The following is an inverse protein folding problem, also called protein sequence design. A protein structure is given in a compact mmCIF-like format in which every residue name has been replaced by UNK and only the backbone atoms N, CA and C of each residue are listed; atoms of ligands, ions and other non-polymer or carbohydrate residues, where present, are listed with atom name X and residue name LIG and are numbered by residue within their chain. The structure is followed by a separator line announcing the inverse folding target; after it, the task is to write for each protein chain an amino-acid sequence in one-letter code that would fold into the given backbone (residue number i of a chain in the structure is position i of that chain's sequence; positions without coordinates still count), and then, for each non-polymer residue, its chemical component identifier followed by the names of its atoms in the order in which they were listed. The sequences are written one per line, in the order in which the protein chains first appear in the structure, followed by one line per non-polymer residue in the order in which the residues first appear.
data_IF_463555827946
#
_entry.id   IF_463555827946
#
_cell.length_a   1.000
_cell.length_b   1.000
_cell.length_c   1.000
_cell.angle_alpha   90.00
_cell.angle_beta   90.00
_cell.angle_gamma   90.00
#
_symmetry.space_group_name_H-M   'P 1'
#
loop_
_entity.id
_entity.type
_entity.pdbx_description
1 polymer ?
#
# COMPACT_ATOMS: atom_id res chain seq x y z
N UNK A 1 4.55 -15.44 17.16
CA UNK A 1 4.55 -14.10 18.53
C UNK A 1 5.12 -14.65 19.64
N UNK A 2 4.31 -15.05 20.67
CA UNK A 2 4.72 -15.65 21.48
C UNK A 2 6.12 -16.39 21.83
N UNK A 3 6.51 -17.21 20.53
CA UNK A 3 7.79 -17.94 20.86
C UNK A 3 8.87 -16.88 20.75
N UNK A 4 8.70 -15.74 20.03
CA UNK A 4 9.78 -14.45 20.14
C UNK A 4 10.07 -14.11 21.68
N UNK A 5 8.52 -13.80 22.12
CA UNK A 5 8.23 -13.23 23.57
C UNK A 5 9.38 -14.26 24.60
N UNK A 6 9.09 -15.68 24.40
CA UNK A 6 9.43 -15.89 25.07
C UNK A 6 11.30 -16.17 25.37
N UNK A 7 11.58 -16.21 24.32
CA UNK A 7 13.17 -16.22 23.48
C UNK A 7 13.60 -14.52 24.11
N UNK A 8 13.09 -13.80 23.80
CA UNK A 8 13.49 -12.14 24.61
C UNK A 8 13.05 -12.67 26.12
N UNK A 9 12.60 -12.95 26.79
CA UNK A 9 12.42 -13.11 28.15
C UNK A 9 13.61 -14.14 28.86
N UNK A 10 14.20 -15.31 28.42
CA UNK A 10 15.01 -15.83 28.10
C UNK A 10 16.83 -15.51 27.83
N UNK A 11 16.79 -14.65 26.77
CA UNK A 11 18.26 -14.46 26.42
C UNK A 11 19.21 -13.04 27.09
N UNK A 12 19.89 -13.69 27.46
CA UNK A 12 20.83 -13.06 28.39
C UNK A 12 22.14 -11.86 27.79
N UNK A 13 21.55 -12.08 26.15
CA UNK A 13 22.16 -11.24 25.55
C UNK A 13 21.30 -9.43 24.96
N UNK A 14 21.41 -9.08 25.60
CA UNK A 14 21.20 -7.28 25.14
C UNK A 14 20.68 -7.09 23.96
N UNK A 15 22.28 -7.35 22.14
CA UNK A 15 21.42 -7.46 21.04
C UNK A 15 20.06 -8.16 20.51
N UNK A 16 20.50 -9.52 21.11
CA UNK A 16 19.11 -10.68 20.58
C UNK A 16 18.06 -10.27 21.52
N UNK A 17 17.84 -9.88 22.87
CA UNK A 17 17.03 -9.37 23.30
C UNK A 17 15.90 -7.97 22.72
N UNK A 18 16.93 -6.95 21.82
CA UNK A 18 16.20 -6.05 21.14
C UNK A 18 15.98 -6.30 19.53
N UNK A 19 16.57 -7.53 19.15
CA UNK A 19 16.44 -7.96 17.65
C UNK A 19 14.67 -8.96 18.21
N UNK A 20 14.79 -9.75 19.34
CA UNK A 20 13.26 -11.05 19.39
C UNK A 20 12.15 -9.46 19.46
N UNK A 21 12.80 -8.32 20.46
CA UNK A 21 11.09 -7.09 20.68
C UNK A 21 11.11 -6.86 19.08
N UNK A 22 11.93 -6.38 18.27
CA UNK A 22 12.02 -5.71 16.65
C UNK A 22 11.09 -6.69 15.99
N UNK A 23 11.09 -8.14 16.26
CA UNK A 23 10.17 -9.29 15.35
C UNK A 23 9.30 -8.78 16.05
N UNK A 24 8.88 -8.81 17.01
CA UNK A 24 7.14 -8.55 17.89
C UNK A 24 6.46 -7.71 17.43
N UNK A 25 7.33 -6.35 17.65
CA UNK A 25 6.57 -4.76 17.07
C UNK A 25 6.54 -5.36 15.79
N UNK A 26 6.91 -5.61 14.45
CA UNK A 26 7.11 -5.69 13.15
C UNK A 26 5.48 -6.81 13.23
N UNK A 27 5.69 -7.97 13.77
CA UNK A 27 4.25 -8.50 13.68
C UNK A 27 3.30 -8.11 14.60
N UNK A 28 2.85 -7.04 15.84
CA UNK A 28 2.27 -6.40 15.67
C UNK A 28 1.80 -5.24 14.50
N UNK A 29 2.55 -4.73 13.94
CA UNK A 29 2.36 -3.78 12.95
C UNK A 29 1.60 -4.34 12.01
N UNK A 30 1.96 -5.28 11.19
CA UNK A 30 0.94 -6.35 10.41
C UNK A 30 -0.78 -6.58 10.09
N UNK A 31 0.10 -7.12 11.90
CA UNK A 31 -1.88 -7.60 11.97
C UNK A 31 -2.52 -5.95 12.52
N UNK A 32 -2.11 -4.99 12.55
CA UNK A 32 -2.97 -4.21 13.05
C UNK A 32 -3.49 -2.90 11.07
N UNK A 33 -2.02 -3.24 10.48
CA UNK A 33 -2.15 -2.88 8.94
C UNK A 33 -3.68 -3.70 8.16
N UNK A 34 -3.42 -4.99 8.49
CA UNK A 34 -4.51 -6.21 7.79
C UNK A 34 -5.75 -5.77 8.59
N UNK A 35 -5.62 -5.14 9.98
CA UNK A 35 -7.34 -4.83 10.47
C UNK A 35 -7.71 -3.80 9.42
N UNK A 36 -7.02 -2.41 9.65
CA UNK A 36 -7.39 -1.39 8.63
C UNK A 36 -7.30 -1.61 7.56
N UNK A 37 -6.93 -2.13 6.67
CA UNK A 37 -7.51 -2.75 5.46
C UNK A 37 -8.76 -3.60 5.02
N UNK A 38 -9.18 -4.10 6.26
CA UNK A 38 -10.76 -4.79 5.90
C UNK A 38 -11.78 -3.44 6.46
N UNK A 39 -11.35 -2.13 6.85
CA UNK A 39 -12.20 -1.36 7.11
C UNK A 39 -12.47 -0.23 5.76
N UNK A 40 -11.69 -0.50 4.56
CA UNK A 40 -12.16 0.53 3.97
C UNK A 40 -13.08 -0.21 2.69
N UNK A 41 -14.15 -0.03 3.67
CA UNK A 41 -15.57 -0.01 2.54
C UNK A 41 -15.43 1.28 1.72
N UNK A 42 -15.35 0.95 0.75
CA UNK A 42 -15.32 1.87 -0.53
C UNK A 42 -16.44 3.05 -0.36
N UNK A 43 -16.13 4.28 -0.50
CA UNK A 43 -17.47 5.28 -1.44
C UNK A 43 -17.53 5.02 -2.27
N UNK A 44 -18.70 4.07 -2.94
CA UNK A 44 -19.66 4.07 -3.72
C UNK A 44 -19.73 5.23 -4.50
N UNK A 45 -19.07 5.67 -4.95
CA UNK A 45 -18.59 6.91 -6.01
C UNK A 45 -19.67 6.57 -7.33
N UNK A 46 -21.12 6.94 -6.60
CA UNK A 46 -22.29 6.62 -8.36
C UNK A 46 -21.69 8.18 -8.87
N UNK A 47 -20.98 7.50 -9.89
CA UNK A 47 -20.57 8.18 -11.15
C UNK A 47 -22.13 8.73 -11.90
N UNK A 48 -22.83 9.63 -11.46
CA UNK A 48 -23.73 10.06 -12.33
C UNK A 48 -22.98 10.59 -13.41
N UNK A 49 -23.51 10.28 -15.05
CA UNK A 49 -23.22 10.33 -16.11
C UNK A 49 -23.15 11.86 -15.97
N UNK A 50 -21.82 12.46 -16.04
CA UNK A 50 -21.67 13.74 -16.91
C UNK A 50 -22.33 13.91 -17.99
N UNK A 51 -23.88 15.03 -17.95
CA UNK A 51 -24.00 15.65 -19.28
C UNK A 51 -23.06 16.20 -19.95
N UNK A 52 -22.21 16.04 -20.75
CA UNK A 52 -21.61 16.56 -22.00
C UNK A 52 -22.34 17.64 -22.81
N UNK A 53 -22.55 19.00 -22.05
CA UNK A 53 -22.82 20.11 -23.17
C UNK A 53 -21.49 20.56 -24.32
N UNK A 54 -22.15 20.30 -25.03
CA UNK A 54 -21.13 20.14 -26.29
C UNK A 54 -20.96 21.89 -26.32
N UNK A 55 -19.82 22.65 -26.16
CA UNK A 55 -19.26 23.55 -26.13
C UNK A 55 -17.97 23.45 -26.60
N UNK A 56 -17.40 23.88 -27.47
CA UNK A 56 -16.29 24.17 -27.98
C UNK A 56 -15.61 23.26 -28.07
N UNK A 57 -14.99 22.27 -29.51
CA UNK A 57 -14.11 21.44 -29.47
C UNK A 57 -12.78 22.12 -29.99
N UNK A 58 -11.69 22.13 -28.72
CA UNK A 58 -10.65 22.56 -28.96
C UNK A 58 -9.71 21.69 -29.06
N UNK A 59 -9.36 20.70 -30.16
CA UNK A 59 -8.61 19.75 -29.96
C UNK A 59 -7.35 19.71 -30.10
N UNK A 60 -7.03 19.01 -28.56
CA UNK A 60 -5.26 18.68 -28.30
C UNK A 60 -5.08 18.45 -29.26
N UNK A 61 -3.75 18.37 -29.87
CA UNK A 61 -3.06 17.77 -30.98
C UNK A 61 -1.87 17.32 -29.90
N UNK A 62 -2.32 16.30 -29.29
CA UNK A 62 -1.34 14.85 -28.41
C UNK A 62 -0.55 14.56 -29.92
N UNK A 63 1.03 15.07 -29.82
CA UNK A 63 1.89 14.85 -30.30
C UNK A 63 2.02 13.00 -30.52
N UNK A 64 2.67 12.35 -31.58
CA UNK A 64 2.82 11.10 -31.86
C UNK A 64 3.95 10.11 -30.24
N UNK A 65 4.48 11.17 -29.94
CA UNK A 65 5.77 11.12 -28.83
C UNK A 65 5.29 10.92 -27.49
N UNK A 66 4.24 10.69 -27.09
CA UNK A 66 3.58 10.72 -25.80
C UNK A 66 3.30 9.23 -25.40
N UNK A 67 3.40 8.07 -25.86
CA UNK A 67 3.88 7.39 -25.44
C UNK A 67 5.31 6.70 -25.85
N UNK A 68 5.75 6.64 -24.35
CA UNK A 68 7.30 6.26 -24.53
C UNK A 68 8.13 4.71 -24.41
N UNK A 69 8.99 4.29 -25.14
CA UNK A 69 9.78 2.96 -25.27
C UNK A 69 8.70 2.08 -24.37
N UNK A 70 8.00 1.25 -24.47
CA UNK A 70 7.06 -0.10 -24.21
C UNK A 70 7.91 -0.60 -23.17
N UNK A 71 8.01 -0.52 -22.06
CA UNK A 71 8.39 -1.34 -20.45
C UNK A 71 8.41 -2.56 -20.35
N UNK A 72 7.95 -3.70 -21.60
CA UNK A 72 8.02 -5.04 -21.85
C UNK A 72 8.57 -5.48 -22.92
N UNK A 73 9.57 -4.82 -23.75
CA UNK A 73 10.86 -4.49 -24.31
C UNK A 73 12.12 -5.34 -24.02
N UNK A 74 12.08 -6.56 -23.36
CA UNK A 74 12.69 -7.52 -22.66
C UNK A 74 13.42 -8.48 -23.95
#
# INVERSE_FOLDING_TARGET
MEEQLRQAKTTASPQHLREHIAIVRALCDLVLEEETKEMTVSPSVEVSPLSISQGKSERIEIGDDANGPSLFDF
#
